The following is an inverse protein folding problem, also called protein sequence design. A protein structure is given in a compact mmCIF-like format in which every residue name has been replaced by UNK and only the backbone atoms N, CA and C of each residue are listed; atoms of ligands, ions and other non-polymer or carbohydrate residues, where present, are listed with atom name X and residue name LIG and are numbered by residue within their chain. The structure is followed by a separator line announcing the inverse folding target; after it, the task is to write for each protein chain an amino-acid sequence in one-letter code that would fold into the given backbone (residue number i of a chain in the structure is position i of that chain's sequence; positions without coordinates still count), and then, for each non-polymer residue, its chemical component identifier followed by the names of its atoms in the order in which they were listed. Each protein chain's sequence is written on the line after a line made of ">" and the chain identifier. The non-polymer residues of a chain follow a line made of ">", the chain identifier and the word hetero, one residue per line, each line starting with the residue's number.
data_IF_565238647927
#
_entry.id   IF_565238647927
#
_cell.length_a   1.000
_cell.length_b   1.000
_cell.length_c   1.000
_cell.angle_alpha   90.00
_cell.angle_beta   90.00
_cell.angle_gamma   90.00
#
_symmetry.space_group_name_H-M   'P 1'
#
loop_
_entity.id
_entity.type
_entity.pdbx_description
1 polymer ?
#
# COMPACT_ATOMS: atom_id res chain seq x y z
N UNK A 1 14.09 9.89 -19.42
CA UNK A 1 13.49 9.02 -18.12
C UNK A 1 13.38 7.82 -18.75
N UNK A 2 14.35 6.83 -18.74
CA UNK A 2 13.83 5.50 -18.93
C UNK A 2 13.95 4.49 -18.01
N UNK A 3 12.83 4.44 -17.56
CA UNK A 3 12.39 3.17 -16.25
C UNK A 3 12.35 1.87 -17.42
N UNK A 4 13.60 1.10 -16.92
CA UNK A 4 13.76 -0.52 -17.02
C UNK A 4 13.75 -1.26 -16.00
N UNK A 5 12.75 -1.68 -15.02
CA UNK A 5 12.45 -2.71 -14.56
C UNK A 5 13.08 -3.99 -15.21
N UNK A 6 14.10 -4.30 -14.43
CA UNK A 6 13.65 -6.33 -14.00
C UNK A 6 13.90 -6.45 -12.62
N UNK A 7 12.41 -7.27 -12.13
CA UNK A 7 12.53 -7.63 -10.64
C UNK A 7 13.46 -9.27 -10.60
N UNK A 8 14.11 -9.30 -9.91
CA UNK A 8 13.86 -10.40 -8.67
C UNK A 8 14.08 -9.89 -7.12
N UNK A 9 13.30 -9.94 -6.28
CA UNK A 9 13.55 -10.72 -4.78
C UNK A 9 14.15 -9.84 -3.83
N UNK A 10 13.69 -8.55 -3.57
CA UNK A 10 13.80 -7.84 -2.21
C UNK A 10 13.25 -6.29 -2.23
N UNK A 11 11.84 -6.26 -2.12
CA UNK A 11 11.16 -4.85 -1.70
C UNK A 11 11.22 -3.97 -1.34
N UNK A 12 12.60 -3.27 -1.30
CA UNK A 12 13.00 -2.37 -0.75
C UNK A 12 12.43 -1.24 -2.11
N UNK A 13 11.92 -0.34 -2.30
CA UNK A 13 11.84 0.47 -3.55
C UNK A 13 13.28 1.47 -3.39
N UNK A 14 14.10 1.73 -4.38
CA UNK A 14 15.23 2.86 -4.35
C UNK A 14 15.21 3.65 -5.12
N UNK A 15 15.68 4.58 -5.21
CA UNK A 15 16.32 5.83 -5.94
C UNK A 15 17.51 5.67 -6.51
N UNK A 16 17.47 5.88 -7.76
CA UNK A 16 18.98 5.57 -8.31
C UNK A 16 19.36 6.63 -8.67
N UNK A 17 20.36 7.19 -8.64
CA UNK A 17 21.33 8.60 -9.29
C UNK A 17 22.02 8.42 -9.77
N UNK A 18 21.95 8.78 -11.35
CA UNK A 18 23.02 8.37 -12.00
C UNK A 18 23.89 9.69 -12.24
N UNK A 19 25.38 9.50 -12.24
CA UNK A 19 25.91 11.05 -12.59
C UNK A 19 26.67 10.95 -13.92
N UNK A 20 25.99 11.81 -15.43
CA UNK A 20 26.82 11.85 -16.37
C UNK A 20 27.44 12.38 -16.88
N UNK A 21 28.67 12.37 -17.56
CA UNK A 21 29.34 13.15 -18.15
C UNK A 21 29.05 13.90 -19.39
N UNK A 22 29.70 14.73 -19.94
CA UNK A 22 29.59 15.67 -20.70
C UNK A 22 29.36 14.48 -21.94
N UNK A 23 29.99 13.35 -22.59
CA UNK A 23 29.51 12.35 -23.24
C UNK A 23 28.61 11.43 -22.93
N UNK A 24 27.60 11.77 -22.48
CA UNK A 24 27.17 10.73 -21.91
C UNK A 24 27.40 9.13 -21.28
N UNK A 25 28.48 9.17 -20.79
CA UNK A 25 29.03 8.16 -20.02
C UNK A 25 28.35 8.83 -18.61
N UNK A 26 28.12 7.13 -17.76
CA UNK A 26 27.58 7.13 -16.00
C UNK A 26 29.22 7.57 -15.73
N UNK A 27 29.48 8.13 -15.27
CA UNK A 27 30.62 8.30 -13.98
C UNK A 27 30.05 7.49 -12.98
N UNK A 28 29.40 7.68 -12.04
CA UNK A 28 29.65 7.38 -11.37
C UNK A 28 27.28 7.17 -10.86
N UNK A 29 27.40 5.86 -9.73
CA UNK A 29 26.08 5.97 -9.28
C UNK A 29 25.79 6.26 -7.69
N UNK A 30 24.70 6.29 -6.94
CA UNK A 30 24.19 6.43 -5.65
C UNK A 30 22.52 5.34 -5.67
N UNK A 31 22.76 4.96 -4.99
CA UNK A 31 21.67 4.23 -4.70
C UNK A 31 21.22 4.51 -3.33
N UNK A 32 19.77 4.86 -3.44
CA UNK A 32 19.11 5.53 -2.42
C UNK A 32 17.64 4.73 -2.07
N UNK A 33 17.88 3.70 -0.74
CA UNK A 33 16.81 2.92 -0.45
C UNK A 33 15.92 4.06 0.23
N UNK A 34 14.35 3.49 -0.41
CA UNK A 34 13.26 4.54 -0.07
C UNK A 34 12.94 4.48 1.24
N UNK A 35 12.90 3.18 2.33
CA UNK A 35 13.29 3.47 3.39
C UNK A 35 14.04 4.05 4.22
N UNK A 36 14.81 4.45 3.32
CA UNK A 36 15.65 6.06 4.46
C UNK A 36 15.34 7.13 4.87
N UNK A 37 13.80 7.67 3.83
CA UNK A 37 13.51 8.68 3.21
C UNK A 37 12.75 8.99 4.73
N UNK A 38 12.59 9.24 5.59
CA UNK A 38 12.18 10.21 6.70
C UNK A 38 11.46 11.12 6.90
N UNK A 39 10.18 11.09 7.14
CA UNK A 39 9.39 12.20 7.12
C UNK A 39 9.90 13.23 8.08
N UNK A 40 11.28 13.42 8.59
CA UNK A 40 11.41 14.28 9.85
C UNK A 40 11.91 15.42 9.14
N UNK A 41 10.94 16.39 8.85
CA UNK A 41 11.57 17.72 8.64
C UNK A 41 12.59 18.34 8.56
N UNK A 42 13.30 17.77 9.42
CA UNK A 42 14.46 18.38 10.30
C UNK A 42 15.77 17.81 9.99
N UNK A 43 15.71 16.70 9.03
CA UNK A 43 16.91 15.95 8.64
C UNK A 43 16.19 16.08 6.75
N UNK A 44 16.52 16.40 6.50
CA UNK A 44 15.73 16.71 5.03
C UNK A 44 17.06 16.68 4.16
N UNK A 45 18.59 17.09 4.26
CA UNK A 45 19.44 16.83 3.84
C UNK A 45 20.33 15.54 4.18
N UNK A 46 20.78 14.15 3.14
CA UNK A 46 21.32 13.99 3.58
C UNK A 46 22.70 13.21 2.94
N UNK A 47 23.89 12.80 3.23
CA UNK A 47 25.29 12.72 2.49
C UNK A 47 24.85 11.03 1.60
N UNK A 48 25.01 10.81 0.49
CA UNK A 48 24.95 9.70 -0.14
C UNK A 48 26.20 9.28 -0.78
N UNK A 49 27.12 8.08 -0.42
CA UNK A 49 28.32 7.37 -1.09
C UNK A 49 27.88 7.26 -2.45
N UNK A 50 28.43 7.94 -3.35
CA UNK A 50 28.59 7.70 -5.08
C UNK A 50 29.79 7.02 -5.57
N UNK A 51 29.56 5.82 -6.14
CA UNK A 51 30.01 4.75 -6.75
C UNK A 51 30.50 4.32 -8.02
N UNK A 52 31.82 4.47 -8.19
CA UNK A 52 31.88 3.80 -9.45
C UNK A 52 31.32 2.85 -10.12
N UNK A 53 31.52 2.54 -11.43
CA UNK A 53 31.17 0.95 -11.97
C UNK A 53 31.89 -0.14 -11.38
N UNK A 54 33.06 -0.16 -11.04
CA UNK A 54 33.61 -1.03 -9.97
C UNK A 54 33.95 -0.87 -8.46
N UNK A 55 32.53 -0.48 -7.98
CA UNK A 55 31.85 -0.16 -6.81
C UNK A 55 32.78 0.40 -5.89
N UNK A 56 34.04 1.01 -6.43
CA UNK A 56 34.58 1.81 -5.55
C UNK A 56 34.06 3.42 -5.18
N UNK A 57 33.93 3.38 -3.78
CA UNK A 57 33.32 4.89 -3.14
C UNK A 57 34.35 5.74 -3.39
N UNK A 58 33.91 6.55 -4.49
CA UNK A 58 34.71 7.65 -5.13
C UNK A 58 34.02 9.05 -4.84
N UNK A 59 33.09 9.11 -3.48
CA UNK A 59 32.89 10.51 -3.05
C UNK A 59 31.35 10.51 -2.23
N UNK A 60 30.90 11.51 -1.71
CA UNK A 60 29.60 11.50 -1.70
C UNK A 60 29.08 13.10 -2.28
N UNK A 61 27.54 12.86 -2.36
CA UNK A 61 26.87 13.58 -2.75
C UNK A 61 25.64 14.06 -1.79
N UNK A 62 25.46 15.28 -1.70
CA UNK A 62 24.43 16.03 -1.00
C UNK A 62 23.02 15.70 -1.51
N UNK A 63 21.96 15.21 -1.15
CA UNK A 63 20.57 15.27 -1.81
C UNK A 63 19.64 15.86 -0.22
N UNK A 64 18.32 16.82 -0.99
CA UNK A 64 17.34 16.83 -0.58
C UNK A 64 15.95 16.14 -0.86
N UNK A 65 15.72 15.21 -0.36
CA UNK A 65 14.76 14.11 -0.99
C UNK A 65 13.17 14.69 0.19
N UNK A 66 12.08 14.94 -1.25
CA UNK A 66 10.75 15.56 -0.14
C UNK A 66 9.78 14.38 -1.11
N UNK A 67 8.89 13.67 0.00
CA UNK A 67 8.10 12.58 -0.62
C UNK A 67 6.96 13.75 -0.33
N UNK A 68 6.19 13.61 -1.26
CA UNK A 68 4.70 14.15 -1.26
C UNK A 68 3.95 13.13 -1.89
N UNK A 69 2.99 12.09 -0.78
CA UNK A 69 1.57 11.92 -1.14
C UNK A 69 1.07 12.41 -2.07
N UNK A 70 0.81 12.83 -3.01
CA UNK A 70 -0.43 13.56 -3.28
C UNK A 70 -2.01 12.20 -3.48
N UNK A 71 -2.70 12.36 -2.32
CA UNK A 71 -3.68 11.46 -2.71
C UNK A 71 -4.66 12.74 -3.30
N UNK A 72 -4.82 11.84 -5.05
CA UNK A 72 -5.54 12.91 -5.50
C UNK A 72 -7.29 12.83 -5.17
N UNK A 73 -7.23 13.68 -4.33
CA UNK A 73 -8.63 13.72 -3.65
C UNK A 73 -9.66 14.48 -4.97
N UNK A 74 -9.36 14.19 -6.60
CA UNK A 74 -10.12 13.63 -7.64
C UNK A 74 -10.79 12.77 -7.72
N UNK A 75 -9.67 11.56 -7.47
CA UNK A 75 -10.62 9.82 -7.59
C UNK A 75 -12.43 9.73 -6.86
N UNK A 76 -12.25 10.68 -5.92
CA UNK A 76 -14.03 10.83 -5.66
C UNK A 76 -15.13 10.66 -6.06
N UNK A 77 -14.56 10.93 -7.97
CA UNK A 77 -15.47 10.88 -8.54
C UNK A 77 -15.27 9.97 -9.90
N UNK A 78 -15.61 8.70 -10.53
CA UNK A 78 -15.50 7.96 -11.49
C UNK A 78 -14.52 6.63 -11.03
N UNK A 79 -14.99 6.13 -9.85
CA UNK A 79 -14.89 4.76 -10.58
C UNK A 79 -16.12 3.91 -9.64
N UNK A 80 -17.02 3.14 -10.52
CA UNK A 80 -18.45 2.64 -10.80
C UNK A 80 -17.85 1.46 -9.65
N UNK A 81 -19.03 1.27 -9.11
CA UNK A 81 -19.39 0.65 -7.65
C UNK A 81 -19.03 -0.84 -7.92
N UNK A 82 -18.48 -1.53 -9.23
CA UNK A 82 -18.99 -2.81 -9.67
C UNK A 82 -17.40 -3.63 -9.05
N UNK A 83 -16.33 -3.16 -8.63
CA UNK A 83 -15.29 -4.09 -7.65
C UNK A 83 -15.03 -3.81 -6.86
N UNK A 84 -15.04 -3.12 -6.18
CA UNK A 84 -14.85 -2.65 -4.76
C UNK A 84 -16.00 -3.54 -3.64
N UNK A 85 -16.93 -3.76 -4.05
CA UNK A 85 -18.23 -4.53 -2.59
C UNK A 85 -17.66 -5.53 -2.76
N UNK A 86 -17.09 -6.48 -3.95
CA UNK A 86 -16.50 -8.24 -3.78
C UNK A 86 -15.47 -8.48 -2.57
N UNK A 87 -14.52 -7.45 -2.47
CA UNK A 87 -13.66 -7.68 -1.82
C UNK A 87 -13.96 -7.22 0.17
N UNK A 88 -14.93 -6.68 -0.15
CA UNK A 88 -15.82 -6.20 1.24
C UNK A 88 -16.25 -7.68 1.79
N UNK A 89 -17.13 -8.17 1.06
CA UNK A 89 -18.02 -9.47 0.80
C UNK A 89 -17.07 -10.29 1.28
N UNK A 90 -15.93 -10.55 0.52
CA UNK A 90 -15.15 -11.22 1.05
C UNK A 90 -14.33 -11.35 2.37
N UNK A 91 -13.85 -10.12 2.76
CA UNK A 91 -13.65 -9.69 3.90
C UNK A 91 -14.24 -10.11 5.25
N UNK A 92 -15.80 -9.95 4.87
CA UNK A 92 -16.99 -9.81 5.50
C UNK A 92 -16.94 -11.69 6.28
N UNK A 93 -17.03 -12.53 5.31
CA UNK A 93 -17.24 -13.56 5.10
C UNK A 93 -15.87 -14.37 6.19
N UNK A 94 -14.56 -13.96 5.65
CA UNK A 94 -13.33 -14.55 6.38
C UNK A 94 -13.69 -13.90 7.56
N UNK A 95 -14.04 -13.02 8.09
CA UNK A 95 -14.17 -12.51 9.66
C UNK A 95 -15.72 -13.32 10.15
N UNK A 96 -16.34 -13.74 9.67
CA UNK A 96 -17.17 -14.69 10.01
C UNK A 96 -16.64 -16.34 10.26
N UNK A 97 -16.04 -16.75 9.26
CA UNK A 97 -15.83 -17.72 9.37
C UNK A 97 -14.94 -18.18 10.67
N UNK A 98 -13.89 -17.11 10.70
CA UNK A 98 -12.65 -17.13 11.95
C UNK A 98 -13.63 -16.96 12.95
N UNK A 99 -14.64 -16.28 13.09
CA UNK A 99 -15.25 -16.21 14.28
C UNK A 99 -16.19 -17.10 14.60
N UNK A 100 -16.70 -18.26 13.53
CA UNK A 100 -17.70 -18.88 14.26
C UNK A 100 -19.02 -18.38 14.06
N UNK A 101 -19.48 -17.33 13.44
CA UNK A 101 -20.38 -16.69 13.17
C UNK A 101 -22.08 -17.92 13.12
N UNK A 102 -22.40 -17.69 14.19
CA UNK A 102 -24.12 -18.53 14.18
C UNK A 102 -25.30 -17.15 15.02
N UNK A 103 -26.10 -17.98 14.71
CA UNK A 103 -27.62 -17.08 15.40
C UNK A 103 -27.45 -16.90 16.48
N UNK A 104 -26.26 -17.41 17.45
CA UNK A 104 -26.09 -16.91 18.91
C UNK A 104 -24.87 -16.42 19.06
N UNK A 105 -24.18 -15.96 18.17
CA UNK A 105 -23.11 -15.41 18.19
C UNK A 105 -22.81 -14.32 16.59
N UNK A 106 -23.80 -13.34 16.89
CA UNK A 106 -23.70 -12.39 15.55
C UNK A 106 -22.30 -11.43 16.20
N UNK A 107 -21.67 -11.39 17.20
CA UNK A 107 -20.43 -10.32 17.36
C UNK A 107 -19.24 -10.31 16.40
N UNK A 108 -19.44 -9.68 15.54
CA UNK A 108 -17.63 -9.27 15.13
C UNK A 108 -16.62 -8.89 15.80
N UNK A 109 -15.80 -9.47 16.52
CA UNK A 109 -14.94 -9.09 17.86
C UNK A 109 -13.89 -8.55 17.05
N UNK A 110 -12.82 -7.64 18.23
CA UNK A 110 -11.44 -7.49 17.57
C UNK A 110 -10.88 -8.40 17.58
N UNK A 111 -9.68 -8.94 16.06
CA UNK A 111 -9.62 -7.62 15.34
C UNK A 111 -10.39 -7.22 14.42
N UNK A 112 -11.05 -8.14 13.81
CA UNK A 112 -11.90 -8.17 12.29
C UNK A 112 -12.97 -6.78 12.24
N UNK A 113 -13.28 -6.37 13.48
CA UNK A 113 -14.22 -5.57 13.53
C UNK A 113 -13.30 -3.99 12.94
N UNK A 114 -12.61 -3.79 13.71
CA UNK A 114 -11.51 -2.70 13.41
C UNK A 114 -11.08 -3.16 11.96
N UNK A 115 -11.10 -3.88 11.24
CA UNK A 115 -10.13 -4.18 10.08
C UNK A 115 -11.46 -3.88 8.99
N UNK A 116 -12.75 -4.48 9.24
CA UNK A 116 -13.90 -4.10 8.87
C UNK A 116 -14.40 -2.62 8.68
N UNK A 117 -14.21 -1.80 9.36
CA UNK A 117 -14.38 -0.48 9.51
C UNK A 117 -13.07 0.79 9.29
N UNK A 118 -11.89 -0.01 8.83
CA UNK A 118 -10.59 0.71 8.22
C UNK A 118 -10.50 0.58 6.77
N UNK A 119 -11.16 -0.87 6.43
CA UNK A 119 -11.49 -1.20 4.92
C UNK A 119 -13.00 -0.23 4.47
N UNK A 120 -13.54 -0.26 5.20
CA UNK A 120 -14.90 0.46 4.62
C UNK A 120 -14.23 1.95 4.71
N UNK A 121 -13.66 2.69 5.74
CA UNK A 121 -13.38 4.08 4.85
C UNK A 121 -12.35 4.32 4.35
N UNK A 122 -11.31 3.19 4.03
CA UNK A 122 -10.25 3.34 3.43
C UNK A 122 -10.60 3.44 1.66
N UNK A 123 -11.81 2.31 1.47
CA UNK A 123 -12.28 1.61 0.27
C UNK A 123 -13.97 2.69 -0.31
N UNK A 124 -14.29 4.02 0.41
CA UNK A 124 -15.58 4.42 0.50
C UNK A 124 -16.41 3.47 0.33
N UNK A 125 -16.74 2.33 0.81
CA UNK A 125 -18.03 1.38 1.24
C UNK A 125 -19.06 2.22 2.33
N UNK A 126 -19.70 2.33 1.38
CA UNK A 126 -20.99 2.87 1.68
C UNK A 126 -21.52 2.67 3.26
N UNK A 127 -22.09 2.73 4.91
CA UNK A 127 -22.43 2.46 5.73
C UNK A 127 -23.78 1.74 5.15
N UNK A 128 -24.94 1.86 4.73
CA UNK A 128 -25.86 1.35 4.26
C UNK A 128 -25.45 -0.05 3.17
N UNK A 129 -24.09 -0.40 2.80
CA UNK A 129 -24.27 -1.57 1.88
C UNK A 129 -23.67 -2.27 3.22
N UNK A 130 -22.84 -1.97 4.09
CA UNK A 130 -21.79 -2.76 4.93
C UNK A 130 -23.22 -3.52 5.98
N UNK A 131 -24.35 -2.31 6.25
CA UNK A 131 -25.54 -2.70 7.01
C UNK A 131 -26.17 -3.69 6.32
N UNK A 132 -26.76 -3.64 5.52
CA UNK A 132 -27.30 -4.33 4.49
C UNK A 132 -27.03 -5.86 3.89
N UNK A 133 -25.74 -5.79 3.50
CA UNK A 133 -24.84 -6.96 3.59
C UNK A 133 -24.54 -7.90 4.89
N UNK A 134 -25.06 -7.42 6.06
CA UNK A 134 -25.33 -7.83 7.32
C UNK A 134 -26.55 -8.75 7.30
N UNK A 135 -27.47 -8.22 6.71
CA UNK A 135 -29.14 -8.77 6.85
C UNK A 135 -29.25 -10.80 6.49
N UNK A 136 -28.69 -10.50 5.32
CA UNK A 136 -28.72 -11.73 4.71
C UNK A 136 -27.97 -13.08 6.11
N UNK A 137 -27.13 -12.97 6.94
CA UNK A 137 -26.44 -13.55 7.35
C UNK A 137 -27.48 -13.83 9.25
N UNK A 138 -28.05 -12.55 9.21
CA UNK A 138 -29.35 -12.67 10.07
C UNK A 138 -30.40 -13.18 10.24
N UNK A 139 -31.35 -13.07 8.69
CA UNK A 139 -32.45 -13.56 8.34
C UNK A 139 -31.86 -15.00 7.86
N UNK A 140 -31.52 -15.84 7.13
CA UNK A 140 -30.87 -16.47 6.67
C UNK A 140 -29.77 -17.79 6.84
N UNK A 141 -29.40 -18.13 8.51
CA UNK A 141 -28.31 -18.76 8.93
C UNK A 141 -27.80 -19.89 8.32
N UNK A 142 -28.50 -20.79 7.79
CA UNK A 142 -28.58 -21.88 7.19
C UNK A 142 -27.31 -21.40 5.33
N UNK A 143 -27.26 -20.71 5.07
CA UNK A 143 -26.13 -20.61 4.01
C UNK A 143 -24.95 -20.67 3.98
N UNK A 144 -24.27 -20.94 5.37
CA UNK A 144 -22.99 -21.23 5.56
C UNK A 144 -22.70 -22.53 5.57
N UNK A 145 -23.28 -23.43 5.76
CA UNK A 145 -23.31 -24.87 6.09
C UNK A 145 -23.17 -25.87 4.47
N UNK A 146 -23.11 -25.16 3.31
CA UNK A 146 -23.04 -25.83 1.81
C UNK A 146 -21.85 -25.19 1.81
N UNK A 147 -20.72 -25.58 1.95
CA UNK A 147 -19.45 -25.71 1.04
C UNK A 147 -18.18 -26.09 2.07
#
# INVERSE_FOLDING_TARGET
>A
MTCKSPFPENQAYALLLEVQGEKRIIQCRAVIPVSSLHDNLNDRIKWWPIYHEDNECIGKVQLSITSTVTFDETTHLKCGPIVETPAYDLLLESAMRAQSFHVRNLCVVEPWKWLLTEFSDYYGVSESYTKLRMIPYVLLPNKMGRY
#
